data_IF_207458322247
#
_entry.id   IF_207458322247
#
_cell.length_a   1.000
_cell.length_b   1.000
_cell.length_c   1.000
_cell.angle_alpha   90.00
_cell.angle_beta   90.00
_cell.angle_gamma   90.00
#
_symmetry.space_group_name_H-M   'P 1'
#
loop_
_entity.id
_entity.type
_entity.pdbx_description
1 polymer ?
#
# COMPACT_ATOMS: atom_id res chain seq x y z
N UNK A 1 0.34 -10.46 -25.29
CA UNK A 1 0.32 -11.41 -26.04
C UNK A 1 -0.76 -12.40 -25.31
N UNK A 2 0.14 -12.40 -24.43
CA UNK A 2 -0.96 -14.46 -23.42
C UNK A 2 -2.33 -14.00 -22.94
N UNK A 3 -2.84 -12.83 -22.88
CA UNK A 3 -3.98 -12.55 -22.29
C UNK A 3 -4.81 -12.80 -23.38
N UNK A 4 -4.97 -12.52 -24.78
CA UNK A 4 -5.41 -12.60 -25.73
C UNK A 4 -5.37 -14.31 -26.40
N UNK A 5 -4.04 -14.64 -26.29
CA UNK A 5 -4.18 -15.94 -26.26
C UNK A 5 -4.74 -16.92 -25.64
N UNK A 6 -4.90 -16.73 -24.22
CA UNK A 6 -5.27 -17.28 -23.15
C UNK A 6 -7.11 -17.12 -23.26
N UNK A 7 -7.63 -15.88 -23.46
CA UNK A 7 -8.97 -15.17 -24.03
C UNK A 7 -9.74 -16.73 -25.02
N UNK A 8 -8.63 -16.59 -26.46
CA UNK A 8 -9.02 -17.03 -27.56
C UNK A 8 -9.16 -18.87 -27.54
N UNK A 9 -8.13 -19.09 -26.64
CA UNK A 9 -7.66 -21.00 -26.06
C UNK A 9 -8.89 -22.13 -26.23
N UNK A 10 -9.19 -22.92 -26.58
CA UNK A 10 -9.90 -23.56 -25.82
C UNK A 10 -10.15 -24.12 -24.84
N UNK A 11 -8.64 -23.99 -24.13
CA UNK A 11 -8.57 -24.46 -22.87
C UNK A 11 -8.32 -23.22 -22.00
N UNK A 12 -9.68 -22.42 -21.68
CA UNK A 12 -9.83 -21.68 -20.76
C UNK A 12 -9.04 -20.95 -19.69
N UNK A 13 -8.38 -22.66 -19.38
CA UNK A 13 -8.14 -22.34 -17.62
C UNK A 13 -7.45 -21.29 -17.25
N UNK A 14 -6.11 -20.98 -18.03
CA UNK A 14 -5.40 -19.55 -17.32
C UNK A 14 -6.01 -18.30 -17.41
N UNK A 15 -7.07 -18.31 -18.22
CA UNK A 15 -7.94 -17.18 -18.35
C UNK A 15 -8.71 -16.90 -17.45
N UNK A 16 -9.26 -17.99 -16.73
CA UNK A 16 -10.65 -18.02 -15.71
C UNK A 16 -9.94 -17.99 -14.12
N UNK A 17 -9.23 -18.27 -14.30
CA UNK A 17 -8.08 -17.61 -12.78
C UNK A 17 -7.78 -16.49 -12.93
N UNK A 18 -7.17 -15.82 -14.17
CA UNK A 18 -6.75 -14.61 -14.49
C UNK A 18 -8.43 -13.65 -13.83
N UNK A 19 -9.39 -14.04 -14.60
CA UNK A 19 -10.60 -13.32 -14.35
C UNK A 19 -11.12 -13.10 -12.90
N UNK A 20 -11.09 -14.22 -12.48
CA UNK A 20 -10.74 -14.29 -10.75
C UNK A 20 -9.67 -13.73 -9.59
N UNK A 21 -8.54 -13.60 -10.05
CA UNK A 21 -7.42 -13.26 -9.63
C UNK A 21 -7.84 -11.57 -9.59
N UNK A 22 -7.89 -11.19 -11.05
CA UNK A 22 -8.58 -9.75 -11.56
C UNK A 22 -9.79 -9.22 -10.49
N UNK A 23 -10.71 -10.49 -10.35
CA UNK A 23 -11.34 -9.45 -9.78
C UNK A 23 -11.60 -9.73 -7.98
N UNK A 24 -10.84 -10.52 -7.74
CA UNK A 24 -10.45 -9.98 -6.21
C UNK A 24 -9.43 -9.09 -6.03
N UNK A 25 -8.43 -8.71 -7.01
CA UNK A 25 -7.83 -7.58 -7.07
C UNK A 25 -8.45 -5.90 -6.88
N UNK A 26 -9.51 -6.09 -7.17
CA UNK A 26 -10.42 -5.24 -8.33
C UNK A 26 -10.44 -3.80 -7.29
N UNK A 27 -10.64 -2.81 -6.72
CA UNK A 27 -10.70 -1.50 -6.26
C UNK A 27 -11.93 -1.75 -6.03
N UNK A 28 -12.60 -1.60 -4.41
CA UNK A 28 -14.00 -1.56 -3.71
C UNK A 28 -14.80 -0.43 -4.33
N UNK A 29 -14.29 0.52 -5.04
CA UNK A 29 -15.25 1.66 -5.48
C UNK A 29 -15.38 1.71 -7.00
N UNK A 30 -14.72 1.04 -7.64
CA UNK A 30 -14.97 0.54 -8.75
C UNK A 30 -15.46 -0.23 -9.82
N UNK A 31 -16.01 -1.68 -8.49
CA UNK A 31 -16.40 -2.69 -8.46
C UNK A 31 -14.98 -3.80 -9.40
N UNK A 32 -15.62 -4.46 -9.47
CA UNK A 32 -15.31 -5.98 -10.37
C UNK A 32 -14.69 -5.19 -11.41
N UNK A 33 -13.01 -5.62 -11.47
CA UNK A 33 -12.22 -5.29 -12.82
C UNK A 33 -12.89 -6.78 -13.87
N UNK A 34 -13.68 -6.49 -15.28
CA UNK A 34 -13.87 -8.19 -15.87
C UNK A 34 -13.37 -7.37 -17.20
N UNK A 35 -12.51 -8.57 -17.32
CA UNK A 35 -11.91 -8.34 -18.81
C UNK A 35 -12.71 -8.41 -20.05
N UNK A 36 -12.89 -7.94 -20.78
CA UNK A 36 -13.29 -7.66 -22.14
C UNK A 36 -12.86 -8.27 -23.48
N UNK A 37 -13.35 -8.45 -24.96
CA UNK A 37 -12.82 -8.25 -25.89
C UNK A 37 -11.49 -7.77 -26.42
N UNK A 38 -10.73 -8.56 -26.70
CA UNK A 38 -9.60 -7.82 -27.26
C UNK A 38 -10.03 -6.41 -28.61
N UNK A 39 -9.21 -5.52 -28.60
CA UNK A 39 -9.57 -4.32 -29.79
C UNK A 39 -8.47 -4.07 -30.90
N UNK A 40 -8.89 -4.00 -31.78
CA UNK A 40 -7.69 -3.16 -32.88
C UNK A 40 -7.94 -1.05 -32.58
N UNK A 41 -7.05 -1.11 -32.00
CA UNK A 41 -6.30 0.77 -31.86
C UNK A 41 -6.20 1.16 -33.05
N UNK A 42 -6.12 2.23 -33.73
CA UNK A 42 -5.26 3.64 -34.51
C UNK A 42 -4.09 3.67 -34.66
N UNK A 43 -3.33 2.73 -35.19
CA UNK A 43 -1.95 2.98 -35.47
C UNK A 43 -0.98 1.75 -34.87
N UNK A 44 -1.86 0.93 -34.14
CA UNK A 44 -1.36 -0.75 -33.68
C UNK A 44 -2.01 -1.91 -34.81
N UNK A 45 -1.32 -2.43 -34.75
CA UNK A 45 -1.44 -3.56 -35.38
C UNK A 45 -1.94 -4.88 -34.15
N UNK A 46 -1.43 -4.52 -33.14
CA UNK A 46 -1.96 -5.50 -32.03
C UNK A 46 -2.89 -5.44 -31.25
N UNK A 47 -3.93 -6.78 -31.05
CA UNK A 47 -5.15 -6.82 -30.42
C UNK A 47 -4.72 -6.42 -28.90
N UNK A 48 -5.46 -5.35 -28.54
CA UNK A 48 -4.96 -4.96 -27.04
C UNK A 48 -6.38 -5.36 -26.07
N UNK A 49 -5.88 -6.03 -25.26
CA UNK A 49 -6.43 -6.64 -24.21
C UNK A 49 -7.52 -5.43 -23.45
N UNK A 50 -8.90 -5.52 -23.52
CA UNK A 50 -9.76 -4.34 -22.37
C UNK A 50 -10.08 -5.10 -21.08
N UNK A 51 -10.55 -4.11 -20.50
CA UNK A 51 -11.22 -3.53 -19.66
C UNK A 51 -13.21 -3.16 -19.44
N UNK A 52 -13.57 -4.15 -19.15
CA UNK A 52 -15.09 -3.45 -18.86
C UNK A 52 -15.53 -2.70 -17.65
N UNK A 53 -15.64 -1.64 -17.76
CA UNK A 53 -16.20 -0.67 -16.58
C UNK A 53 -17.72 -0.32 -16.45
N UNK A 54 -18.40 0.39 -15.76
CA UNK A 54 -19.41 0.52 -15.73
C UNK A 54 -20.20 1.66 -17.26
N UNK A 55 -19.13 2.66 -17.26
CA UNK A 55 -19.32 3.52 -17.96
C UNK A 55 -18.81 3.24 -19.53
N UNK A 56 -17.99 1.80 -19.83
CA UNK A 56 -17.78 1.11 -21.23
C UNK A 56 -16.57 0.57 -21.25
N UNK A 57 -16.16 -0.03 -21.81
CA UNK A 57 -15.05 -0.98 -22.34
C UNK A 57 -13.39 -0.19 -22.84
N UNK A 58 -12.60 -0.08 -22.32
CA UNK A 58 -11.52 0.46 -22.12
C UNK A 58 -10.30 -0.28 -22.37
N UNK A 59 -9.67 -0.23 -23.35
CA UNK A 59 -8.26 -0.85 -23.50
C UNK A 59 -7.14 -0.55 -22.43
N UNK A 60 -6.59 -1.48 -22.29
CA UNK A 60 -5.73 -1.41 -20.61
C UNK A 60 -5.03 -0.34 -21.49
N UNK A 61 -4.39 -0.07 -22.19
CA UNK A 61 -3.49 1.16 -22.96
C UNK A 61 -3.75 2.26 -21.94
N UNK A 62 -4.62 2.38 -21.78
CA UNK A 62 -5.63 3.69 -21.69
C UNK A 62 -6.11 3.53 -20.37
N UNK A 63 -6.23 2.75 -19.47
CA UNK A 63 -6.22 2.29 -18.31
C UNK A 63 -5.30 3.62 -17.21
N UNK A 64 -5.63 3.46 -16.42
CA UNK A 64 -5.14 4.88 -15.00
C UNK A 64 -3.76 4.00 -14.78
N UNK A 65 -2.88 4.67 -13.95
CA UNK A 65 -1.75 3.62 -13.38
C UNK A 65 -1.68 2.67 -12.59
N UNK A 66 -2.79 2.75 -11.23
CA UNK A 66 -3.14 2.21 -9.97
C UNK A 66 -3.98 0.76 -11.06
N UNK A 67 -4.60 0.98 -12.02
CA UNK A 67 -5.52 0.01 -12.58
C UNK A 67 -4.43 -1.25 -13.59
N UNK A 68 -3.41 -0.01 -14.01
CA UNK A 68 -2.38 -0.90 -14.98
C UNK A 68 -1.86 -1.58 -13.78
N UNK A 69 -1.58 -0.85 -12.70
CA UNK A 69 -0.26 -2.00 -11.78
C UNK A 69 -1.40 -3.35 -11.15
N UNK A 70 -2.23 -3.22 -11.11
CA UNK A 70 -3.63 -4.17 -10.50
C UNK A 70 -3.95 -5.26 -11.47
N UNK A 71 -4.06 -4.85 -12.98
CA UNK A 71 -4.00 -5.90 -13.84
C UNK A 71 -2.82 -6.74 -14.23
N UNK A 72 -1.67 -5.48 -14.39
CA UNK A 72 -0.16 -6.09 -14.52
C UNK A 72 0.33 -7.40 -13.16
N UNK A 73 -0.21 -7.11 -11.92
CA UNK A 73 0.06 -7.97 -10.28
C UNK A 73 -1.02 -9.40 -11.23
N UNK A 74 -2.24 -9.52 -11.66
CA UNK A 74 -2.91 -10.28 -11.78
C UNK A 74 -2.37 -11.01 -12.65
N UNK A 75 -1.64 -10.24 -14.08
CA UNK A 75 -1.66 -11.73 -15.07
C UNK A 75 -0.29 -11.91 -14.57
N UNK A 76 1.01 -11.43 -14.46
CA UNK A 76 2.29 -12.16 -13.74
C UNK A 76 2.33 -13.12 -12.72
N UNK A 77 1.33 -13.41 -11.56
CA UNK A 77 1.12 -14.06 -11.00
C UNK A 77 0.48 -15.18 -11.57
N UNK A 78 -0.42 -15.13 -12.65
CA UNK A 78 -1.36 -16.29 -13.26
C UNK A 78 -0.38 -16.96 -14.44
N UNK A 79 0.24 -15.76 -14.95
CA UNK A 79 1.45 -16.66 -16.51
C UNK A 79 2.56 -17.08 -15.39
N UNK A 80 3.15 -16.34 -13.78
CA UNK A 80 4.26 -17.60 -14.00
C UNK A 80 3.73 -18.64 -13.39
N UNK A 81 2.91 -18.97 -12.74
CA UNK A 81 2.04 -20.36 -12.50
C UNK A 81 2.01 -20.84 -13.50
N UNK A 82 0.97 -20.85 -14.35
CA UNK A 82 0.64 -21.34 -15.90
C UNK A 82 2.03 -21.56 -16.33
N UNK A 83 2.80 -20.83 -16.77
CA UNK A 83 4.17 -20.89 -17.29
C UNK A 83 5.17 -22.46 -16.59
N UNK A 84 4.85 -22.26 -14.98
CA UNK A 84 5.62 -23.26 -14.77
C UNK A 84 5.30 -24.31 -14.63
N UNK A 85 3.54 -24.46 -14.43
CA UNK A 85 2.65 -25.80 -14.76
C UNK A 85 3.26 -26.51 -16.47
N UNK A 86 2.81 -25.61 -17.22
CA UNK A 86 3.16 -26.12 -18.90
C UNK A 86 5.08 -26.84 -19.00
N UNK A 87 6.02 -26.03 -18.41
CA UNK A 87 7.12 -26.71 -17.86
C UNK A 87 7.24 -27.86 -17.49
N UNK A 88 6.53 -28.37 -16.34
CA UNK A 88 6.91 -29.47 -15.24
C UNK A 88 6.40 -30.11 -16.82
N UNK A 89 5.07 -30.13 -17.63
CA UNK A 89 4.11 -31.19 -18.24
C UNK A 89 5.24 -31.42 -19.33
N UNK A 90 6.15 -30.85 -19.81
CA UNK A 90 6.78 -30.64 -20.83
C UNK A 90 8.31 -31.58 -20.21
N UNK A 91 8.26 -31.50 -19.14
CA UNK A 91 9.84 -32.66 -18.78
C UNK A 91 9.36 -33.91 -17.97
N UNK A 92 7.75 -33.90 -18.33
CA UNK A 92 7.23 -35.17 -17.09
C UNK A 92 7.14 -35.06 -15.80
N UNK A 93 7.29 -33.46 -15.61
CA UNK A 93 7.71 -33.66 -13.94
C UNK A 93 6.12 -33.15 -13.04
N UNK A 94 5.88 -33.23 -12.02
CA UNK A 94 4.88 -32.69 -11.23
C UNK A 94 5.12 -30.99 -11.02
N UNK A 95 4.18 -30.50 -11.13
CA UNK A 95 4.34 -28.76 -10.62
C UNK A 95 4.19 -28.84 -8.90
N UNK A 96 5.47 -28.03 -8.68
CA UNK A 96 5.56 -27.34 -7.10
C UNK A 96 4.34 -27.30 -6.73
N UNK A 97 4.05 -27.31 -5.44
CA UNK A 97 2.84 -27.49 -4.38
C UNK A 97 2.81 -25.67 -3.74
N UNK A 98 4.20 -25.06 -3.68
CA UNK A 98 4.48 -24.33 -3.50
C UNK A 98 5.48 -22.81 -4.54
N UNK A 99 4.37 -21.90 -4.32
CA UNK A 99 4.81 -20.75 -4.64
C UNK A 99 5.42 -19.36 -4.25
N UNK A 100 6.39 -18.32 -4.50
CA UNK A 100 6.64 -16.91 -3.68
C UNK A 100 6.56 -16.14 -4.59
N UNK A 101 5.49 -15.08 -4.06
CA UNK A 101 4.93 -14.35 -4.76
C UNK A 101 6.15 -12.80 -3.61
N UNK A 102 6.74 -12.28 -4.56
CA UNK A 102 7.71 -10.87 -4.35
C UNK A 102 7.17 -9.88 -4.82
N UNK A 103 6.71 -8.60 -3.71
CA UNK A 103 5.91 -7.60 -4.55
C UNK A 103 6.75 -6.31 -3.77
N UNK A 104 7.61 -5.91 -4.92
CA UNK A 104 8.02 -4.35 -4.26
C UNK A 104 6.70 -2.91 -3.87
N UNK A 105 7.03 -2.52 -3.02
CA UNK A 105 6.48 -1.41 -3.48
C UNK A 105 4.55 -1.50 -3.84
N UNK A 106 3.98 -2.68 -3.17
CA UNK A 106 2.72 -2.93 -3.49
C UNK A 106 1.59 -1.92 -3.82
N UNK A 107 2.06 -0.68 -2.86
CA UNK A 107 0.94 0.62 -2.93
C UNK A 107 1.65 1.59 -3.87
N UNK A 108 2.08 1.35 -4.50
CA UNK A 108 2.90 2.15 -6.09
C UNK A 108 1.53 2.46 -6.86
N UNK A 109 1.25 3.70 -7.36
CA UNK A 109 0.53 3.84 -7.75
C UNK A 109 -0.85 3.88 -7.54
N UNK A 110 -1.18 3.09 -6.75
CA UNK A 110 -2.87 2.60 -6.18
C UNK A 110 -3.40 4.19 -5.36
N UNK A 111 -4.63 4.38 -5.83
CA UNK A 111 -5.16 5.33 -4.14
C UNK A 111 -5.31 5.33 -3.23
N UNK A 112 -5.27 6.09 -1.92
CA UNK A 112 -5.19 5.64 -0.89
C UNK A 112 -6.47 4.76 -0.50
N UNK A 113 -7.61 4.96 -0.62
CA UNK A 113 -8.70 3.52 -0.61
C UNK A 113 -8.35 2.26 -0.95
N UNK A 114 -7.30 2.25 -2.17
CA UNK A 114 -7.13 1.22 -2.13
C UNK A 114 -5.70 0.47 -1.82
N UNK A 115 -5.29 1.14 -0.84
CA UNK A 115 -3.94 0.72 -0.45
C UNK A 115 -4.22 -0.07 0.70
N UNK A 116 -5.56 0.49 1.38
CA UNK A 116 -6.02 -0.11 2.63
C UNK A 116 -6.77 -1.02 2.15
N UNK A 117 -6.82 -2.01 1.01
CA UNK A 117 -7.69 -3.27 0.50
C UNK A 117 -6.93 -4.22 -0.18
N UNK A 118 -5.63 -3.98 -0.79
CA UNK A 118 -4.74 -4.51 -1.82
C UNK A 118 -4.19 -5.76 -1.15
N UNK A 119 -3.74 -5.70 0.42
CA UNK A 119 -2.97 -6.42 0.67
C UNK A 119 -3.72 -7.56 1.08
N UNK A 120 -4.99 -7.42 1.71
CA UNK A 120 -6.22 -8.17 2.41
C UNK A 120 -6.34 -9.50 1.05
N UNK A 121 -7.06 -8.23 -0.61
CA UNK A 121 -7.09 -8.84 -1.16
C UNK A 121 -5.86 -9.93 -1.95
N UNK A 122 -4.72 -9.25 -1.99
CA UNK A 122 -3.57 -10.32 -2.30
C UNK A 122 -3.44 -11.79 -1.72
N UNK A 123 -3.76 -11.35 -0.32
CA UNK A 123 -3.84 -12.82 0.19
C UNK A 123 -4.81 -14.05 0.21
N UNK A 124 -6.36 -13.62 -0.08
CA UNK A 124 -7.46 -13.78 -1.11
C UNK A 124 -7.10 -14.85 -2.19
N UNK A 125 -6.41 -14.26 -3.09
CA UNK A 125 -5.99 -15.25 -4.58
C UNK A 125 -5.22 -16.32 -4.17
N UNK A 126 -4.92 -16.84 -3.72
CA UNK A 126 -4.42 -18.29 -3.05
C UNK A 126 -5.12 -18.81 -3.63
N UNK A 127 -6.76 -18.50 -2.92
CA UNK A 127 -8.23 -19.36 -2.67
C UNK A 127 -8.62 -19.78 -4.88
N UNK A 128 -8.34 -18.62 -5.53
CA UNK A 128 -8.46 -18.37 -7.26
C UNK A 128 -6.82 -19.48 -7.69
N UNK A 129 -5.88 -19.61 -7.29
CA UNK A 129 -5.01 -20.20 -8.15
C UNK A 129 -5.09 -21.78 -8.31
N UNK A 130 -4.99 -22.54 -7.32
CA UNK A 130 -5.54 -23.78 -7.22
C UNK A 130 -5.57 -24.49 -5.22
N UNK A 131 -6.10 -25.39 -5.10
CA UNK A 131 -6.59 -25.99 -3.92
C UNK A 131 -5.59 -26.86 -2.89
N UNK A 132 -4.53 -27.16 -3.61
CA UNK A 132 -3.49 -27.69 -2.90
C UNK A 132 -2.12 -26.18 -3.00
N UNK A 133 -2.13 -25.58 -3.75
CA UNK A 133 -0.79 -24.71 -3.51
C UNK A 133 -0.86 -23.59 -2.44
N UNK A 134 0.24 -23.92 -1.56
CA UNK A 134 0.45 -22.34 -0.53
C UNK A 134 1.67 -21.67 -1.56
N UNK A 135 1.24 -20.64 -0.75
CA UNK A 135 1.86 -19.30 -1.76
C UNK A 135 2.30 -18.12 -0.42
N UNK A 136 3.88 -17.94 -0.70
CA UNK A 136 3.98 -17.30 0.49
C UNK A 136 4.72 -15.68 -0.46
N UNK A 137 3.96 -14.84 0.89
CA UNK A 137 3.84 -13.38 0.12
C UNK A 137 5.14 -12.52 1.02
N UNK A 138 5.86 -12.14 0.16
CA UNK A 138 7.10 -11.23 0.76
C UNK A 138 6.79 -9.90 0.09
N UNK A 139 6.68 -8.87 0.82
CA UNK A 139 5.45 -7.94 0.46
C UNK A 139 6.85 -6.51 1.16
N UNK A 140 6.97 -5.35 0.43
CA UNK A 140 8.07 -4.49 0.71
C UNK A 140 7.00 -3.36 0.53
N UNK A 141 7.14 -2.52 1.39
CA UNK A 141 5.80 -0.97 1.40
C UNK A 141 6.73 -0.08 2.32
N UNK A 142 6.03 1.00 1.72
CA UNK A 142 6.44 2.24 2.54
C UNK A 142 5.07 3.24 2.75
N UNK A 143 4.10 2.70 2.72
CA UNK A 143 2.52 2.76 2.93
C UNK A 143 2.15 2.29 4.27
N UNK A 144 1.67 3.55 5.18
CA UNK A 144 1.42 2.96 6.71
C UNK A 144 0.05 2.09 6.81
N UNK A 145 -0.77 3.10 5.30
CA UNK A 145 -2.10 2.61 4.93
C UNK A 145 -1.95 0.45 4.72
N UNK A 146 -1.08 0.45 3.77
CA UNK A 146 -1.15 -0.95 3.82
C UNK A 146 -0.63 -1.72 5.05
N UNK A 147 0.34 -1.12 5.78
CA UNK A 147 0.48 -1.52 7.36
C UNK A 147 -0.86 -1.83 7.92
N UNK A 148 -1.49 -0.76 8.19
CA UNK A 148 -2.70 -0.28 8.79
C UNK A 148 -3.77 -1.90 8.07
N UNK A 149 -4.02 -2.20 7.12
CA UNK A 149 -4.32 -3.39 6.02
C UNK A 149 -4.06 -4.33 6.58
N UNK A 150 -2.93 -4.14 7.07
CA UNK A 150 -2.54 -5.91 7.68
C UNK A 150 -3.17 -6.62 9.12
N UNK A 151 -3.88 -5.66 9.61
CA UNK A 151 -4.14 -5.44 11.10
C UNK A 151 -5.26 -6.56 11.41
N UNK A 152 -5.99 -6.69 9.92
CA UNK A 152 -7.08 -7.66 9.88
C UNK A 152 -6.38 -9.40 9.59
N UNK A 153 -5.56 -9.18 8.88
CA UNK A 153 -4.83 -10.60 8.67
C UNK A 153 -3.72 -11.26 9.26
N UNK A 154 -2.84 -10.29 9.79
CA UNK A 154 -1.73 -10.63 10.11
C UNK A 154 -2.02 -11.48 11.50
N UNK A 155 -1.32 -13.19 10.82
CA UNK A 155 -0.99 -14.25 11.86
C UNK A 155 0.61 -14.25 12.66
N UNK A 156 0.94 -13.74 13.85
CA UNK A 156 1.83 -14.06 14.66
C UNK A 156 3.21 -15.35 14.59
N UNK A 157 2.24 -16.34 14.39
CA UNK A 157 2.60 -17.67 14.52
C UNK A 157 2.92 -18.14 12.90
N UNK A 158 2.45 -17.46 12.06
CA UNK A 158 3.46 -17.73 11.01
C UNK A 158 3.63 -16.59 9.81
N UNK A 159 3.59 -15.42 10.60
CA UNK A 159 3.82 -14.10 9.64
C UNK A 159 4.94 -13.62 10.47
N UNK A 160 5.69 -12.48 9.64
CA UNK A 160 6.78 -11.98 10.29
C UNK A 160 6.48 -10.90 9.67
N UNK A 161 6.94 -9.58 10.70
CA UNK A 161 7.17 -8.37 9.96
C UNK A 161 9.19 -7.60 10.38
N UNK A 162 9.74 -7.56 8.86
CA UNK A 162 11.12 -6.70 8.92
C UNK A 162 11.04 -6.04 8.94
N UNK A 163 11.75 -4.95 9.54
CA UNK A 163 12.09 -3.64 9.10
C UNK A 163 13.93 -3.58 8.33
N UNK A 164 13.79 -2.94 7.00
CA UNK A 164 14.77 -2.80 6.55
C UNK A 164 15.28 -1.15 6.89
N UNK A 165 16.33 -0.75 7.06
CA UNK A 165 17.38 0.23 7.23
C UNK A 165 18.62 0.33 6.88
N UNK A 166 18.51 1.38 6.08
CA UNK A 166 20.47 1.70 5.31
C UNK A 166 20.72 2.65 6.79
N UNK A 167 21.93 1.59 6.83
CA UNK A 167 22.80 2.49 7.97
C UNK A 167 23.93 3.84 7.04
N UNK A 168 23.92 4.78 7.27
CA UNK A 168 24.77 6.28 6.38
C UNK A 168 25.72 5.82 6.53
N UNK A 169 26.34 5.52 7.64
CA UNK A 169 27.68 5.64 7.90
C UNK A 169 28.64 4.57 7.00
N UNK A 170 28.09 3.81 6.95
CA UNK A 170 29.07 2.70 5.98
C UNK A 170 28.12 2.27 4.76
N UNK A 171 27.46 2.64 4.43
CA UNK A 171 26.12 2.18 3.44
C UNK A 171 26.01 0.84 3.59
N UNK A 172 25.66 0.46 4.71
CA UNK A 172 24.96 -1.10 4.73
C UNK A 172 23.70 -0.91 4.89
N UNK A 173 22.82 -2.52 4.43
CA UNK A 173 21.98 -2.28 4.78
C UNK A 173 21.68 -3.39 5.87
N UNK A 174 20.71 -2.88 6.80
CA UNK A 174 20.40 -3.85 7.81
C UNK A 174 19.04 -4.17 7.74
N UNK A 175 18.51 -5.32 8.37
CA UNK A 175 17.01 -6.02 8.25
C UNK A 175 17.15 -7.11 9.75
N UNK A 176 15.99 -6.06 10.17
CA UNK A 176 15.24 -6.97 11.77
C UNK A 176 14.20 -6.97 11.46
N UNK A 177 14.21 -7.99 12.13
CA UNK A 177 12.45 -8.38 12.62
C UNK A 177 12.14 -7.43 14.04
N UNK A 178 11.01 -7.41 13.58
CA UNK A 178 10.18 -6.65 14.64
C UNK A 178 8.93 -6.91 15.64
N UNK A 179 8.82 -6.90 16.79
CA UNK A 179 7.36 -7.60 16.83
C UNK A 179 6.40 -7.01 16.09
N UNK A 180 5.37 -7.11 15.82
CA UNK A 180 3.97 -6.92 15.32
C UNK A 180 2.76 -6.67 16.55
N UNK A 181 2.69 -5.41 16.17
CA UNK A 181 1.79 -4.35 17.10
C UNK A 181 1.04 -3.55 16.24
N UNK A 182 -0.42 -3.90 16.81
CA UNK A 182 -1.36 -3.11 16.12
C UNK A 182 -1.43 -1.68 16.55
N UNK A 183 -1.78 -0.90 15.74
CA UNK A 183 -1.65 0.41 16.24
C UNK A 183 -3.10 1.00 16.25
N UNK A 184 -3.43 0.43 15.18
CA UNK A 184 -5.16 0.91 14.67
C UNK A 184 -5.31 2.25 13.41
N UNK A 185 -4.81 3.08 14.05
CA UNK A 185 -4.74 4.39 13.39
C UNK A 185 -3.67 4.61 12.43
N UNK A 186 -3.47 5.18 11.09
CA UNK A 186 -2.32 5.49 10.50
C UNK A 186 -1.38 6.17 11.09
N UNK A 187 -1.96 7.35 11.58
CA UNK A 187 -1.01 8.74 12.32
C UNK A 187 -0.39 8.06 13.51
N UNK A 188 -0.58 6.75 14.07
CA UNK A 188 -0.34 5.97 14.86
C UNK A 188 1.26 4.98 14.06
N UNK A 189 0.56 4.25 13.07
CA UNK A 189 2.01 3.91 12.34
C UNK A 189 3.17 4.52 12.32
N UNK A 190 2.67 5.57 11.51
CA UNK A 190 3.71 6.77 11.14
C UNK A 190 4.87 6.74 12.09
N UNK A 191 4.23 7.40 13.72
CA UNK A 191 5.20 7.34 14.38
C UNK A 191 5.37 6.15 15.42
N UNK A 192 5.11 5.15 14.54
CA UNK A 192 5.58 3.78 15.54
C UNK A 192 7.37 3.35 15.24
N UNK A 193 7.51 2.67 15.56
CA UNK A 193 9.13 2.48 15.56
C UNK A 193 8.93 1.76 14.27
N UNK A 194 8.30 1.54 13.57
CA UNK A 194 8.48 0.86 12.09
C UNK A 194 8.88 2.01 10.87
N UNK A 195 8.11 3.36 11.08
CA UNK A 195 8.28 4.07 10.29
C UNK A 195 9.27 4.94 11.26
N UNK A 196 9.56 5.43 12.12
CA UNK A 196 10.24 6.24 12.86
C UNK A 196 9.65 7.89 12.67
N UNK A 197 8.71 8.47 11.81
CA UNK A 197 8.51 9.66 12.12
C UNK A 197 7.97 10.21 13.63
N UNK A 198 8.73 11.49 13.62
CA UNK A 198 8.30 11.99 15.05
C UNK A 198 6.56 12.23 15.43
N UNK A 199 6.58 12.94 14.30
CA UNK A 199 5.18 13.51 13.93
C UNK A 199 4.37 13.19 12.78
N UNK A 200 3.11 12.86 12.89
CA UNK A 200 2.79 13.23 11.64
C UNK A 200 1.81 14.26 10.79
N UNK A 201 2.74 15.43 10.84
CA UNK A 201 2.50 16.57 10.48
C UNK A 201 3.16 17.14 9.67
N UNK A 202 3.04 18.58 9.07
CA UNK A 202 3.70 18.72 7.86
C UNK A 202 5.17 19.48 8.99
N UNK A 203 6.41 19.30 8.59
CA UNK A 203 7.35 19.59 8.71
C UNK A 203 7.06 21.04 9.76
N UNK A 204 6.98 22.22 9.11
CA UNK A 204 6.84 23.83 9.69
C UNK A 204 6.17 23.53 11.17
N UNK A 205 5.36 23.07 10.93
CA UNK A 205 3.85 22.41 12.21
C UNK A 205 4.81 21.79 13.48
N UNK A 206 5.42 20.34 13.05
CA UNK A 206 6.22 19.41 14.01
C UNK A 206 7.53 20.56 14.30
N UNK A 207 8.03 21.62 13.73
CA UNK A 207 9.24 22.39 14.12
C UNK A 207 8.78 23.20 15.14
N UNK A 208 7.45 24.26 14.83
CA UNK A 208 6.58 25.22 16.05
C UNK A 208 6.23 24.16 17.01
N UNK A 209 5.92 23.03 17.18
CA UNK A 209 5.31 23.01 18.07
C UNK A 209 6.71 21.80 19.32
N UNK A 210 7.52 21.77 18.77
CA UNK A 210 9.18 21.35 19.25
C UNK A 210 9.72 22.59 19.88
N UNK A 211 9.48 23.90 19.66
CA UNK A 211 9.98 25.21 20.15
C UNK A 211 8.82 25.38 21.26
N UNK A 212 7.37 25.10 21.01
CA UNK A 212 6.54 25.68 22.13
C UNK A 212 6.63 24.39 23.34
N UNK A 213 7.05 23.05 22.95
CA UNK A 213 7.37 22.58 24.08
C UNK A 213 8.72 22.57 24.99
N UNK A 214 9.62 23.30 24.11
CA UNK A 214 10.93 23.54 24.97
C UNK A 214 10.65 24.79 25.94
N UNK A 215 9.71 26.04 25.15
CA UNK A 215 8.92 27.02 26.40
C UNK A 215 8.18 26.84 27.06
N UNK A 216 7.38 25.07 27.16
CA UNK A 216 6.75 25.15 28.15
C UNK A 216 7.83 24.12 29.66
N UNK A 217 8.93 23.86 29.16
CA UNK A 217 9.68 23.07 30.00
C UNK A 217 10.80 24.08 30.61
N UNK A 218 10.65 25.55 30.26
CA UNK A 218 11.49 26.45 30.69
C UNK A 218 10.87 27.55 31.85
N UNK A 219 11.20 27.74 32.33
CA UNK A 219 10.79 28.09 33.99
C UNK A 219 10.91 29.53 33.64
N UNK A 220 11.34 30.27 32.58
CA UNK A 220 11.97 31.07 32.45
C UNK A 220 11.66 31.92 31.52
N UNK A 221 9.98 31.36 30.47
CA UNK A 221 9.26 31.47 29.58
C UNK A 221 9.42 32.73 29.35
N UNK A 222 9.32 33.92 29.01
CA UNK A 222 8.85 35.40 28.75
C UNK A 222 7.92 35.12 28.06
N UNK A 223 6.36 36.39 28.26
CA UNK A 223 5.10 36.19 27.57
C UNK A 223 5.72 36.93 26.50
N UNK A 224 6.35 37.52 25.60
CA UNK A 224 6.75 38.07 24.29
C UNK A 224 7.03 36.60 23.44
N UNK A 225 8.21 35.35 24.06
CA UNK A 225 8.47 34.66 23.65
C UNK A 225 7.43 33.82 23.20
N UNK A 226 6.00 33.88 24.18
CA UNK A 226 5.08 32.55 24.17
C UNK A 226 4.21 33.69 22.99
N UNK A 227 3.90 34.57 22.95
CA UNK A 227 3.33 35.53 22.30
C UNK A 227 3.73 35.10 20.41
N UNK A 228 4.85 35.18 20.26
CA UNK A 228 5.52 34.69 19.04
C UNK A 228 5.20 33.15 18.61
N UNK A 229 5.58 32.12 19.36
CA UNK A 229 5.10 30.97 19.46
C UNK A 229 3.78 30.69 19.27
N UNK A 230 3.10 31.46 19.99
CA UNK A 230 1.41 31.34 19.73
C UNK A 230 0.85 31.73 18.22
N UNK A 231 1.43 32.55 17.54
CA UNK A 231 1.29 32.97 16.09
C UNK A 231 1.93 32.48 15.31
N UNK A 232 2.80 32.03 15.56
CA UNK A 232 3.53 31.00 14.77
C UNK A 232 2.40 29.47 14.72
N UNK A 233 2.27 29.12 16.02
CA UNK A 233 1.03 27.78 15.99
C UNK A 233 -0.15 28.18 15.04
N UNK A 234 -1.05 29.04 15.24
CA UNK A 234 -2.00 29.75 14.79
C UNK A 234 -1.96 29.53 13.10
N UNK A 235 -0.78 30.11 12.73
CA UNK A 235 -0.27 29.95 11.57
C UNK A 235 0.01 28.65 10.76
N UNK A 236 0.32 27.65 11.62
CA UNK A 236 0.67 26.69 10.96
C UNK A 236 -0.28 25.14 11.54
N UNK A 237 -0.69 25.42 12.38
CA UNK A 237 -1.79 23.96 13.21
C UNK A 237 -2.87 24.52 12.53
N UNK A 238 -3.90 23.38 12.31
CA UNK A 238 -5.22 23.16 12.43
C UNK A 238 -6.32 23.35 13.41
N UNK A 239 -7.23 23.87 13.38
CA UNK A 239 -8.07 24.92 14.55
C UNK A 239 -8.49 23.92 15.59
N UNK A 240 -8.54 22.35 15.20
CA UNK A 240 -8.70 21.50 15.52
C UNK A 240 -7.84 20.40 16.45
N UNK A 241 -6.37 20.89 15.96
CA UNK A 241 -5.08 20.31 16.39
C UNK A 241 -5.29 19.94 17.77
N UNK A 242 -4.88 18.30 17.68
CA UNK A 242 -4.71 18.10 19.61
C UNK A 242 -3.67 18.68 20.30
N UNK A 243 -3.08 19.22 20.01
CA UNK A 243 -1.72 20.11 20.59
C UNK A 243 -2.43 21.54 21.60
N UNK A 244 -3.69 21.94 20.62
CA UNK A 244 -4.09 23.58 20.93
C UNK A 244 -4.79 23.24 22.72
N UNK A 245 -5.23 22.12 23.09
CA UNK A 245 -6.02 22.47 24.89
C UNK A 245 -4.40 22.89 25.65
N UNK A 246 -3.38 21.91 25.62
CA UNK A 246 -2.36 21.78 26.70
C UNK A 246 -1.94 22.84 26.27
N UNK A 247 -1.66 23.93 24.78
CA UNK A 247 -0.86 25.03 24.51
C UNK A 247 -1.59 25.82 25.00
N UNK A 248 -2.91 26.16 25.03
CA UNK A 248 -3.67 27.42 25.20
C UNK A 248 -3.68 27.03 26.61
N UNK A 249 -4.14 26.40 27.90
CA UNK A 249 -3.78 26.33 29.58
C UNK A 249 -2.17 27.24 29.70
N UNK A 250 -1.27 26.71 28.98
CA UNK A 250 0.43 27.37 29.45
C UNK A 250 -0.17 29.05 28.42
N UNK A 251 -0.29 29.10 27.92
CA UNK A 251 -0.39 30.72 27.00
C UNK A 251 -1.17 31.38 27.87
N UNK A 252 -2.17 31.10 28.97
CA UNK A 252 -2.89 32.32 29.18
C UNK A 252 -2.29 32.51 30.94
N UNK A 253 -1.72 31.71 31.10
CA UNK A 253 -0.78 31.88 31.81
C UNK A 253 0.58 33.15 31.87
N UNK A 254 0.62 32.85 30.60
CA UNK A 254 1.55 34.44 29.97
C UNK A 254 0.42 35.26 29.42
N UNK A 255 -0.66 35.44 29.55
CA UNK A 255 -1.26 36.75 29.34
C UNK A 255 -1.54 36.76 27.44
N UNK A 256 -1.34 35.38 27.07
CA UNK A 256 -2.14 35.08 25.76
C UNK A 256 -3.54 35.26 25.74
N UNK A 257 -4.42 35.98 25.49
CA UNK A 257 -5.99 36.14 25.19
C UNK A 257 -5.96 35.30 24.04
N UNK A 258 -6.91 34.85 23.80
CA UNK A 258 -7.64 33.57 22.66
C UNK A 258 -8.71 34.51 22.23
#
# INVERSE_FOLDING_TARGET
>A
RDWVKWQNSPQKYPFEIFKNVLAELSPPDIGKLVPGDAVRIPNDSREIPTIQYPYGIVPITNSSAGIGRIITLAYLIVWAWNEHKENCKLRGLHPDSRIVVMVDELEAHLHPKWQRTILPALVEIQKCLAAELEVQFIIATHSPLVMASSEEIFNPDIDKLFQLNLVPENADATLSEKDYIKYGQIDAWLTSSVFNLNQARAVNASQVIEEAKRLQLNDTATDSAVKDVHQKLLHCLAQNDPFWPRWIYFAEQHGVVL
#
